data_IF_777596272225
#
_entry.id   IF_777596272225
#
_cell.length_a   1.000
_cell.length_b   1.000
_cell.length_c   1.000
_cell.angle_alpha   90.00
_cell.angle_beta   90.00
_cell.angle_gamma   90.00
#
_symmetry.space_group_name_H-M   'P 1'
#
loop_
_entity.id
_entity.type
_entity.pdbx_description
1 polymer ?
#
# COMPACT_ATOMS: atom_id res chain seq x y z
N UNK A 1 11.39 -2.60 -51.02
CA UNK A 1 11.01 -1.51 -50.14
C UNK A 1 10.29 -1.03 -49.80
N UNK A 2 9.14 -0.90 -48.89
CA UNK A 2 8.12 -0.32 -48.91
C UNK A 2 7.75 1.34 -48.54
N UNK A 3 7.52 2.05 -49.20
CA UNK A 3 7.49 3.69 -48.59
C UNK A 3 6.70 3.77 -47.31
N UNK A 4 5.80 3.05 -47.56
CA UNK A 4 4.62 3.16 -46.00
C UNK A 4 5.48 2.83 -45.28
N UNK A 5 6.19 2.12 -44.99
CA UNK A 5 7.17 2.02 -43.38
C UNK A 5 8.15 2.99 -43.27
N UNK A 6 8.42 4.04 -44.18
CA UNK A 6 9.58 4.94 -43.59
C UNK A 6 8.50 6.26 -43.59
N UNK A 7 7.17 6.91 -43.75
CA UNK A 7 6.37 7.92 -44.12
C UNK A 7 5.51 7.49 -42.28
N UNK A 8 5.74 6.35 -41.33
CA UNK A 8 4.98 6.08 -40.34
C UNK A 8 6.02 6.39 -39.27
N UNK A 9 7.17 5.89 -39.30
CA UNK A 9 8.35 5.71 -38.88
C UNK A 9 8.71 7.37 -38.37
N UNK A 10 9.06 8.38 -39.52
CA UNK A 10 8.76 9.56 -39.54
C UNK A 10 7.89 10.57 -38.59
N UNK A 11 6.77 10.14 -39.25
CA UNK A 11 5.56 10.49 -38.62
C UNK A 11 5.60 10.62 -36.65
N UNK A 12 5.91 9.38 -36.30
CA UNK A 12 5.90 9.05 -35.36
C UNK A 12 7.41 9.58 -34.18
N UNK A 13 8.40 9.49 -34.74
CA UNK A 13 9.50 10.74 -34.26
C UNK A 13 9.27 12.09 -34.83
N UNK A 14 8.21 12.64 -35.42
CA UNK A 14 8.26 14.11 -35.39
C UNK A 14 7.19 14.34 -33.91
N UNK A 15 5.96 13.01 -33.80
CA UNK A 15 5.47 13.27 -32.74
C UNK A 15 5.86 12.92 -31.48
N UNK A 16 6.98 12.20 -31.60
CA UNK A 16 7.86 12.53 -30.16
C UNK A 16 9.20 13.69 -30.06
N UNK A 17 9.31 14.25 -30.96
CA UNK A 17 10.04 15.41 -30.94
C UNK A 17 9.36 16.76 -30.82
N UNK A 18 7.78 16.90 -30.86
CA UNK A 18 7.22 18.34 -30.66
C UNK A 18 6.37 17.90 -29.26
N UNK A 19 6.70 16.91 -28.77
CA UNK A 19 6.27 16.64 -27.02
C UNK A 19 7.25 17.27 -26.10
N UNK A 20 8.09 17.73 -26.77
CA UNK A 20 9.79 17.82 -26.04
C UNK A 20 10.16 17.20 -24.43
N UNK A 21 11.42 16.37 -25.05
CA UNK A 21 12.32 16.05 -24.08
C UNK A 21 11.92 14.62 -23.02
N UNK A 22 12.83 13.54 -23.17
CA UNK A 22 12.47 12.08 -22.93
C UNK A 22 12.38 12.06 -21.49
N UNK A 23 11.76 12.51 -20.97
CA UNK A 23 10.71 11.94 -19.95
C UNK A 23 9.73 10.92 -20.79
N UNK A 24 10.24 9.71 -20.18
CA UNK A 24 9.17 8.60 -20.00
C UNK A 24 8.15 9.16 -19.15
N UNK A 25 6.84 9.71 -19.69
CA UNK A 25 5.81 9.76 -18.82
C UNK A 25 5.97 8.80 -18.05
N UNK A 26 5.98 8.54 -16.73
CA UNK A 26 5.34 7.17 -15.93
C UNK A 26 3.92 7.00 -16.06
N UNK A 27 3.23 5.50 -15.64
CA UNK A 27 2.27 5.23 -16.40
C UNK A 27 0.89 5.85 -15.48
N UNK A 28 1.36 6.94 -14.21
CA UNK A 28 0.29 7.91 -13.28
C UNK A 28 1.02 9.27 -13.49
N UNK A 29 0.07 9.62 -13.31
CA UNK A 29 -0.30 11.31 -13.32
C UNK A 29 -0.94 12.02 -12.56
N UNK A 30 -0.86 12.39 -10.92
CA UNK A 30 -1.94 12.43 -10.52
C UNK A 30 -2.80 13.95 -10.54
N UNK A 31 -3.32 14.46 -10.37
CA UNK A 31 -4.31 15.63 -10.66
C UNK A 31 -4.62 16.19 -9.09
N UNK A 32 -3.27 16.53 -8.83
CA UNK A 32 -3.45 17.57 -7.57
C UNK A 32 -4.65 18.44 -7.31
N UNK A 33 -4.73 19.04 -8.43
CA UNK A 33 -5.81 19.98 -8.70
C UNK A 33 -7.51 19.86 -8.07
N UNK A 34 -7.62 18.53 -8.31
CA UNK A 34 -8.92 17.94 -8.24
C UNK A 34 -8.53 17.42 -7.10
N UNK A 35 -7.89 17.20 -6.01
CA UNK A 35 -8.05 16.73 -4.70
C UNK A 35 -8.06 18.22 -3.94
N UNK A 36 -7.25 18.62 -4.46
CA UNK A 36 -7.37 20.22 -3.60
C UNK A 36 -8.72 20.82 -3.84
N UNK A 37 -9.36 21.03 -4.65
CA UNK A 37 -10.92 21.32 -4.83
C UNK A 37 -11.50 20.13 -4.11
N UNK A 38 -11.56 18.82 -4.57
CA UNK A 38 -12.32 17.98 -3.19
C UNK A 38 -11.82 18.30 -1.62
N UNK A 39 -11.15 18.24 -1.11
CA UNK A 39 -10.62 18.70 0.11
C UNK A 39 -11.02 20.16 0.78
N UNK A 40 -11.01 20.98 -0.35
CA UNK A 40 -11.12 22.20 0.55
C UNK A 40 -11.96 23.13 -0.09
N UNK A 41 -12.29 23.05 -0.92
CA UNK A 41 -13.70 23.94 -2.07
C UNK A 41 -14.99 23.28 -1.45
N UNK A 42 -14.60 21.35 -2.20
CA UNK A 42 -16.49 20.57 -1.87
C UNK A 42 -16.27 20.37 -0.27
N UNK A 43 -15.47 19.71 0.12
CA UNK A 43 -15.61 19.20 1.41
C UNK A 43 -15.18 20.06 2.53
N UNK A 44 -14.93 21.53 2.41
CA UNK A 44 -14.51 22.45 3.30
C UNK A 44 -13.21 22.27 4.24
N UNK A 45 -12.49 20.92 4.12
CA UNK A 45 -11.97 20.83 5.32
C UNK A 45 -10.76 21.54 5.74
N UNK A 46 -10.53 23.17 5.56
CA UNK A 46 -10.40 24.40 6.14
C UNK A 46 -10.74 24.27 7.30
N UNK A 47 -12.03 24.10 7.85
CA UNK A 47 -12.64 24.29 8.64
C UNK A 47 -12.56 23.35 9.88
N UNK A 48 -11.83 22.32 9.86
CA UNK A 48 -11.19 21.66 10.79
C UNK A 48 -9.56 21.27 11.02
N UNK A 49 -8.98 21.99 10.14
CA UNK A 49 -7.38 22.22 10.15
C UNK A 49 -7.13 23.35 11.19
N UNK A 50 -5.78 22.77 11.77
CA UNK A 50 -5.15 23.99 12.74
C UNK A 50 -6.76 23.58 14.41
N UNK A 51 -7.39 22.72 14.32
CA UNK A 51 -8.55 22.62 15.17
C UNK A 51 -8.65 21.49 16.09
N UNK A 52 -8.27 21.38 17.16
CA UNK A 52 -9.03 20.47 18.00
C UNK A 52 -7.86 19.13 17.90
N UNK A 53 -8.13 18.05 17.61
CA UNK A 53 -7.22 16.66 17.58
C UNK A 53 -6.33 16.96 16.48
N UNK A 54 -6.43 18.17 15.60
CA UNK A 54 -6.23 18.43 14.24
C UNK A 54 -4.72 19.54 14.15
N UNK A 55 -5.02 19.85 15.57
CA UNK A 55 -4.15 21.86 15.84
C UNK A 55 -3.30 22.01 15.15
N UNK A 56 -2.09 20.90 14.78
CA UNK A 56 -0.65 20.57 14.40
C UNK A 56 -0.28 20.28 12.72
N UNK A 57 -1.77 20.10 12.33
CA UNK A 57 -1.88 20.05 10.64
C UNK A 57 -3.12 21.22 10.35
N UNK A 58 -2.18 22.05 9.54
CA UNK A 58 -2.51 23.30 8.87
C UNK A 58 -3.14 22.79 7.36
N UNK A 59 -3.60 23.86 6.87
CA UNK A 59 -3.75 23.71 5.43
C UNK A 59 -2.32 23.63 4.40
N UNK A 60 -1.14 24.38 4.59
CA UNK A 60 -0.13 24.44 4.15
C UNK A 60 0.96 23.40 4.30
N UNK A 61 0.80 22.57 5.25
CA UNK A 61 1.07 21.61 5.71
C UNK A 61 0.54 19.89 4.98
N UNK A 62 -1.29 20.42 5.33
CA UNK A 62 -1.68 19.36 4.24
C UNK A 62 -1.31 19.16 2.79
N UNK A 63 -1.38 20.49 2.16
CA UNK A 63 -1.13 20.64 0.88
C UNK A 63 1.03 20.00 0.48
N UNK A 64 1.61 20.25 1.44
CA UNK A 64 2.76 19.97 0.94
C UNK A 64 3.28 18.29 1.01
N UNK A 65 1.93 17.45 2.11
CA UNK A 65 1.63 16.00 2.55
C UNK A 65 1.71 15.90 0.85
N UNK A 66 0.20 16.31 0.24
CA UNK A 66 0.14 15.88 -1.01
C UNK A 66 1.05 16.10 -2.12
N UNK A 67 1.73 17.14 -2.22
CA UNK A 67 2.89 17.42 -3.40
C UNK A 67 3.74 16.21 -3.28
N UNK A 68 4.31 16.13 -1.62
CA UNK A 68 4.89 15.06 -1.52
C UNK A 68 4.67 13.43 -1.96
N UNK A 69 3.58 13.11 -1.55
CA UNK A 69 3.10 11.99 -2.12
C UNK A 69 2.82 11.85 -3.49
N UNK A 70 2.78 13.01 -4.46
CA UNK A 70 2.46 13.15 -5.59
C UNK A 70 3.37 12.74 -6.01
N UNK A 71 4.65 13.63 -5.53
CA UNK A 71 6.31 13.29 -6.33
C UNK A 71 6.58 11.81 -6.33
N UNK A 72 6.38 10.96 -4.69
CA UNK A 72 6.62 9.67 -4.54
C UNK A 72 5.92 8.98 -5.53
N UNK A 73 4.36 9.40 -5.63
CA UNK A 73 4.16 8.13 -6.43
C UNK A 73 4.16 8.53 -8.05
N UNK A 74 4.51 9.39 -8.75
CA UNK A 74 5.08 9.70 -10.50
C UNK A 74 6.13 8.80 -10.45
N UNK A 75 7.07 8.68 -9.45
CA UNK A 75 8.28 8.53 -9.32
C UNK A 75 8.35 6.87 -8.81
N UNK A 76 8.76 7.32 -8.14
CA UNK A 76 9.63 6.18 -6.84
C UNK A 76 8.55 4.85 -6.88
N UNK A 77 7.37 5.09 -6.90
CA UNK A 77 6.23 4.25 -7.15
C UNK A 77 5.57 3.77 -8.51
N UNK A 78 5.64 4.33 -8.83
CA UNK A 78 5.12 4.26 -10.39
C UNK A 78 6.25 2.89 -10.89
N UNK A 79 7.38 3.16 -10.80
CA UNK A 79 9.02 2.88 -11.40
C UNK A 79 8.99 1.72 -11.62
N UNK A 80 8.44 1.07 -10.39
CA UNK A 80 8.11 -0.54 -10.39
C UNK A 80 6.93 -1.38 -11.12
N UNK A 81 5.77 -0.07 -11.61
CA UNK A 81 4.47 -1.33 -11.12
C UNK A 81 4.55 -1.92 -12.57
N UNK A 82 5.12 -1.72 -13.92
CA UNK A 82 4.96 -2.63 -15.04
C UNK A 82 6.08 -3.66 -14.91
N UNK A 83 7.30 -3.82 -14.09
CA UNK A 83 8.05 -4.61 -14.32
C UNK A 83 7.39 -5.64 -12.77
N UNK A 84 7.04 -5.33 -11.90
CA UNK A 84 6.19 -5.88 -10.95
C UNK A 84 5.52 -7.20 -11.48
N UNK A 85 4.48 -6.43 -12.29
CA UNK A 85 3.42 -7.06 -12.44
C UNK A 85 3.91 -8.20 -13.72
N UNK A 86 4.62 -8.01 -14.48
CA UNK A 86 5.25 -9.04 -15.57
C UNK A 86 6.15 -9.83 -15.09
N UNK A 87 6.97 -9.81 -13.93
CA UNK A 87 7.59 -10.61 -13.24
C UNK A 87 7.10 -11.56 -12.37
N UNK A 88 6.08 -10.66 -11.41
CA UNK A 88 5.52 -11.04 -10.21
C UNK A 88 6.48 -12.14 -9.05
N UNK A 89 5.99 -12.78 -8.24
CA UNK A 89 7.18 -13.26 -6.98
C UNK A 89 7.97 -14.79 -7.59
N UNK A 90 9.10 -14.49 -7.22
CA UNK A 90 9.53 -15.97 -7.29
C UNK A 90 9.49 -16.73 -6.37
N UNK A 91 8.90 -18.17 -6.28
CA UNK A 91 8.28 -19.04 -5.29
C UNK A 91 9.55 -20.36 -5.81
N UNK A 92 9.78 -20.73 -4.41
CA UNK A 92 10.78 -22.01 -4.58
C UNK A 92 10.06 -23.03 -3.62
N UNK A 93 9.72 -24.29 -4.22
CA UNK A 93 8.94 -24.99 -3.79
C UNK A 93 9.50 -26.04 -3.28
N UNK A 94 10.49 -26.02 -2.54
CA UNK A 94 11.69 -26.54 -2.43
C UNK A 94 11.96 -26.68 -0.86
N UNK A 95 12.11 -25.06 -0.67
CA UNK A 95 12.34 -24.16 0.37
C UNK A 95 11.02 -23.45 1.03
N UNK A 96 10.33 -23.23 0.09
CA UNK A 96 8.87 -22.12 0.44
C UNK A 96 8.91 -21.03 0.54
N UNK A 97 10.28 -20.20 0.20
CA UNK A 97 10.51 -19.07 -0.14
C UNK A 97 10.15 -18.33 -0.94
N UNK A 98 9.48 -17.17 -0.78
CA UNK A 98 8.74 -16.16 -1.85
C UNK A 98 10.20 -14.74 -1.67
N UNK A 99 10.29 -14.58 -2.98
CA UNK A 99 10.80 -13.55 -3.18
C UNK A 99 10.03 -12.58 -3.77
N UNK A 100 10.24 -11.04 -3.28
CA UNK A 100 9.31 -9.89 -4.84
C UNK A 100 10.62 -9.41 -5.41
N UNK A 101 9.99 -9.09 -6.91
CA UNK A 101 11.14 -8.30 -7.32
C UNK A 101 12.34 -7.02 -7.05
N UNK A 102 13.18 -6.67 -6.89
CA UNK A 102 13.99 -5.69 -6.42
C UNK A 102 13.50 -4.64 -6.56
N UNK A 103 13.03 -3.99 -7.82
CA UNK A 103 12.61 -2.89 -8.32
C UNK A 103 11.54 -2.50 -7.45
N UNK A 104 10.09 -3.77 -7.19
CA UNK A 104 9.09 -3.57 -6.25
C UNK A 104 10.12 -3.23 -4.51
N UNK A 105 10.75 -3.92 -4.27
CA UNK A 105 11.55 -3.78 -3.19
C UNK A 105 12.25 -2.27 -3.43
N UNK A 106 12.47 -1.65 -4.02
CA UNK A 106 12.96 0.10 -3.95
C UNK A 106 11.99 0.24 -3.70
N UNK A 107 10.80 0.45 -4.39
CA UNK A 107 9.10 1.41 -4.16
C UNK A 107 8.66 1.25 -2.99
N UNK A 108 8.44 -0.07 -2.61
CA UNK A 108 8.45 -0.27 -1.43
C UNK A 108 8.70 0.80 -0.06
N UNK A 109 10.51 0.45 0.18
CA UNK A 109 10.67 1.04 0.82
C UNK A 109 11.24 2.63 0.49
N UNK A 110 10.93 3.16 -0.62
CA UNK A 110 10.37 4.87 -0.56
C UNK A 110 9.66 5.10 -0.12
N UNK A 111 8.22 4.43 0.36
CA UNK A 111 7.30 4.33 1.14
C UNK A 111 7.05 4.48 2.37
N UNK A 112 8.22 2.97 2.81
CA UNK A 112 8.69 3.10 4.33
C UNK A 112 9.34 4.29 4.70
N UNK A 113 10.56 4.42 4.27
CA UNK A 113 11.22 5.74 4.63
C UNK A 113 10.83 6.68 4.92
N UNK A 114 10.27 7.14 3.84
CA UNK A 114 9.39 8.21 3.50
C UNK A 114 8.00 8.11 4.46
N UNK A 115 8.11 7.39 5.74
CA UNK A 115 7.17 7.09 6.58
C UNK A 115 5.68 7.42 6.74
N UNK A 116 5.57 7.35 5.60
CA UNK A 116 3.82 7.10 5.10
C UNK A 116 3.05 6.13 5.44
N UNK A 117 3.34 5.39 6.54
CA UNK A 117 3.01 4.55 7.36
C UNK A 117 2.13 5.05 8.56
N UNK A 118 2.85 6.05 9.24
CA UNK A 118 2.32 6.52 10.33
C UNK A 118 1.06 7.20 10.43
N UNK A 119 0.50 7.18 8.73
CA UNK A 119 -1.28 7.67 8.49
C UNK A 119 -1.89 6.67 8.77
N UNK A 120 -1.64 5.41 8.79
CA UNK A 120 -2.17 4.37 8.98
C UNK A 120 -2.44 3.28 10.47
N UNK A 121 -1.28 4.14 11.43
CA UNK A 121 -0.77 4.65 12.81
C UNK A 121 -1.18 5.11 13.53
N UNK A 122 -1.73 4.46 14.84
CA UNK A 122 -2.55 5.33 15.46
C UNK A 122 -0.95 5.82 16.81
N UNK A 123 -1.85 7.04 16.88
CA UNK A 123 -0.25 7.95 18.19
C UNK A 123 0.25 7.06 18.54
N UNK A 124 -0.94 6.13 19.54
CA UNK A 124 -0.13 5.28 20.60
C UNK A 124 0.92 4.71 20.05
N UNK A 125 0.83 3.96 18.83
CA UNK A 125 1.90 3.62 18.19
C UNK A 125 2.88 4.38 17.29
N UNK A 126 3.12 5.66 17.57
CA UNK A 126 3.57 6.14 16.81
C UNK A 126 3.76 6.98 15.26
N UNK A 127 2.17 6.73 15.54
CA UNK A 127 1.18 7.82 14.06
C UNK A 127 0.72 8.48 14.25
N UNK A 128 0.79 9.26 12.92
CA UNK A 128 -0.11 10.62 13.07
C UNK A 128 -1.03 10.94 12.35
N UNK A 129 -2.00 11.76 13.68
CA UNK A 129 -3.28 11.68 13.35
C UNK A 129 -3.64 12.69 12.30
N UNK A 130 -4.71 12.33 11.18
CA UNK A 130 -4.68 13.19 10.25
C UNK A 130 -6.39 13.28 9.76
N UNK A 131 -6.85 14.28 9.14
CA UNK A 131 -8.21 13.67 8.45
C UNK A 131 -8.07 12.39 7.67
N UNK A 132 -9.61 11.77 7.88
CA UNK A 132 -9.38 10.42 6.93
C UNK A 132 -9.78 10.79 5.52
N UNK A 133 -10.17 11.67 4.89
CA UNK A 133 -9.88 12.73 3.71
C UNK A 133 -8.64 12.88 3.45
N UNK A 134 -7.94 13.75 4.04
CA UNK A 134 -6.60 13.86 3.64
C UNK A 134 -5.91 12.60 3.77
N UNK A 135 -5.95 11.38 4.29
CA UNK A 135 -5.13 10.09 4.62
C UNK A 135 -5.45 9.71 3.14
N UNK A 136 -7.18 9.69 2.46
CA UNK A 136 -8.00 8.73 1.54
C UNK A 136 -7.19 9.16 0.32
N UNK A 137 -7.47 10.96 0.19
CA UNK A 137 -6.44 11.88 -0.97
C UNK A 137 -4.92 11.10 -1.22
N UNK A 138 -4.17 10.64 -0.22
CA UNK A 138 -3.15 10.79 -0.01
C UNK A 138 -3.13 9.20 -0.78
N UNK A 139 -3.30 8.33 -0.22
CA UNK A 139 -3.59 6.78 -0.30
C UNK A 139 -4.34 6.52 -1.90
N UNK A 140 -5.40 7.43 -2.60
CA UNK A 140 -5.51 7.05 -3.88
C UNK A 140 -4.36 7.49 -4.41
N UNK A 141 -3.15 8.46 -4.37
CA UNK A 141 -2.08 8.11 -5.33
C UNK A 141 -1.21 7.36 -5.18
N UNK A 142 -1.04 6.54 -4.27
CA UNK A 142 -0.47 5.72 -3.80
C UNK A 142 -1.01 4.34 -4.72
N UNK A 143 -2.89 4.29 -4.66
CA UNK A 143 -3.02 3.09 -4.90
C UNK A 143 -2.76 3.20 -6.06
N UNK A 144 -2.98 4.61 -7.03
CA UNK A 144 -3.30 4.72 -8.87
C UNK A 144 -2.11 4.46 -9.22
N UNK A 145 -0.91 4.64 -8.45
CA UNK A 145 0.39 4.60 -8.77
C UNK A 145 0.80 3.18 -8.90
N UNK A 146 0.70 2.63 -7.86
CA UNK A 146 1.19 1.47 -7.66
C UNK A 146 0.51 0.45 -6.39
N UNK A 147 -0.70 -0.04 -6.70
CA UNK A 147 -1.86 -1.05 -5.41
C UNK A 147 -0.93 -1.60 -4.57
N UNK A 148 0.23 -2.61 -5.25
CA UNK A 148 1.32 -3.46 -4.59
C UNK A 148 1.92 -2.77 -3.34
N UNK A 149 2.21 -1.53 -3.62
CA UNK A 149 3.20 -1.00 -2.17
C UNK A 149 1.85 -1.08 -0.89
N UNK A 150 0.23 -0.20 -1.55
CA UNK A 150 -0.29 0.38 -0.26
C UNK A 150 -0.85 -1.21 0.45
N UNK A 151 -1.34 -2.03 -0.73
CA UNK A 151 -1.27 -3.20 0.28
C UNK A 151 -0.20 -4.42 0.55
N UNK A 152 0.93 -4.14 0.61
CA UNK A 152 2.02 -4.54 1.07
C UNK A 152 1.88 -4.03 2.41
N UNK A 153 1.80 -2.71 2.37
CA UNK A 153 2.39 -1.84 3.44
C UNK A 153 0.99 -1.60 4.47
N UNK A 154 -0.11 -3.12 4.87
CA UNK A 154 -0.91 -2.87 5.16
C UNK A 154 -0.59 -3.51 6.80
N UNK A 155 0.09 -3.78 6.66
CA UNK A 155 0.99 -4.35 8.05
C UNK A 155 0.33 -3.27 9.30
N UNK A 156 0.74 -2.11 8.74
CA UNK A 156 0.35 -1.24 10.25
C UNK A 156 -1.09 -0.87 10.79
N UNK A 157 -2.15 -1.18 9.36
CA UNK A 157 -3.37 -0.77 9.36
C UNK A 157 -3.64 -1.99 10.82
N UNK A 158 -3.42 -3.12 10.07
CA UNK A 158 -3.15 -4.54 10.96
C UNK A 158 -2.87 -4.28 12.27
N UNK A 159 -1.76 -3.31 11.94
CA UNK A 159 -1.31 -3.70 13.73
C UNK A 159 -2.61 -2.91 14.60
N UNK A 160 -2.93 -2.02 13.75
CA UNK A 160 -4.02 -0.85 14.71
C UNK A 160 -5.02 -1.67 15.49
N UNK A 161 -5.79 -2.79 14.52
CA UNK A 161 -6.47 -4.16 14.72
C UNK A 161 -6.25 -4.74 15.88
N UNK A 162 -5.02 -5.21 15.87
CA UNK A 162 -4.42 -6.02 17.10
C UNK A 162 -4.45 -5.09 18.65
N UNK A 163 -4.02 -3.63 18.67
CA UNK A 163 -3.86 -2.57 19.32
C UNK A 163 -4.99 -2.74 20.18
N UNK A 164 -6.36 -2.45 19.05
CA UNK A 164 -7.04 -2.23 20.08
C UNK A 164 -8.12 -3.22 20.26
N UNK A 165 -8.50 -4.30 19.59
CA UNK A 165 -9.54 -5.08 19.70
C UNK A 165 -8.55 -6.55 20.48
N UNK A 166 -7.15 -6.67 20.23
CA UNK A 166 -6.95 -7.41 20.70
C UNK A 166 -6.24 -7.98 22.15
N UNK A 167 -6.12 -9.04 22.87
CA UNK A 167 -5.55 -9.64 23.85
C UNK A 167 -4.18 -8.41 24.57
N UNK A 168 -4.01 -8.87 26.04
CA UNK A 168 -2.74 -7.82 26.21
C UNK A 168 -1.02 -8.57 25.32
N UNK A 169 -1.25 -9.92 25.03
CA UNK A 169 0.15 -10.55 24.46
C UNK A 169 -0.18 -9.95 22.79
N UNK A 170 -1.86 -9.68 22.15
CA UNK A 170 -1.61 -9.35 20.55
C UNK A 170 -1.45 -7.94 20.78
N UNK A 171 -1.94 -7.07 21.78
CA UNK A 171 -1.42 -5.69 21.45
C UNK A 171 0.48 -5.31 21.50
N UNK A 172 1.11 -6.09 22.09
CA UNK A 172 3.00 -7.02 22.43
C UNK A 172 2.65 -7.28 20.96
N UNK A 173 2.63 -7.91 20.47
CA UNK A 173 2.31 -8.27 18.77
C UNK A 173 2.46 -6.97 17.77
N UNK A 174 1.58 -6.18 18.41
CA UNK A 174 1.12 -5.13 17.51
C UNK A 174 1.93 -4.01 17.40
N UNK A 175 2.84 -3.88 18.74
CA UNK A 175 4.12 -2.65 18.57
C UNK A 175 4.79 -3.44 18.11
N UNK A 176 5.40 -4.95 18.06
CA UNK A 176 6.14 -5.38 16.83
C UNK A 176 6.14 -5.40 15.79
N UNK A 177 5.08 -5.67 15.24
CA UNK A 177 4.58 -4.92 13.97
C UNK A 177 5.24 -3.51 13.62
N UNK A 178 4.79 -2.66 14.22
CA UNK A 178 5.19 -1.21 13.63
C UNK A 178 7.04 -0.90 14.49
N UNK A 179 7.17 -1.51 15.05
CA UNK A 179 8.69 -1.15 15.86
C UNK A 179 9.59 -2.11 14.34
N UNK A 180 9.47 -3.26 13.96
CA UNK A 180 9.77 -4.39 13.02
C UNK A 180 9.81 -4.00 11.52
N UNK A 181 8.43 -3.50 11.05
CA UNK A 181 7.92 -3.25 9.82
C UNK A 181 7.29 -4.87 9.26
N UNK A 182 6.63 -5.55 10.12
CA UNK A 182 6.36 -6.73 9.65
C UNK A 182 4.75 -6.47 8.90
N UNK A 183 4.88 -7.14 8.19
CA UNK A 183 3.80 -7.64 6.92
C UNK A 183 2.81 -7.61 7.91
N UNK A 184 1.45 -7.79 6.99
CA UNK A 184 0.30 -8.46 7.64
C UNK A 184 -0.23 -8.82 6.65
N UNK A 185 -1.04 -10.05 6.63
CA UNK A 185 -2.58 -10.65 5.70
C UNK A 185 -3.69 -10.35 6.54
N UNK A 186 -4.86 -10.90 5.61
CA UNK A 186 -6.29 -11.13 6.26
C UNK A 186 -6.74 -12.52 5.32
N UNK A 187 -6.23 -13.23 6.44
CA UNK A 187 -6.51 -14.90 5.47
C UNK A 187 -8.15 -14.98 5.68
N UNK A 188 -9.16 -14.59 4.83
CA UNK A 188 -10.77 -15.23 4.84
C UNK A 188 -10.87 -16.14 3.88
N UNK A 189 -10.61 -15.90 2.46
CA UNK A 189 -10.92 -17.17 1.66
C UNK A 189 -10.88 -18.62 1.26
N UNK A 190 -11.79 -19.17 1.03
CA UNK A 190 -11.06 -20.73 1.06
C UNK A 190 -11.63 -21.42 -0.30
N UNK A 191 -11.20 -22.73 -0.50
CA UNK A 191 -11.83 -22.98 -2.13
C UNK A 191 -12.87 -22.85 -2.44
N UNK A 192 -13.77 -23.16 -1.33
CA UNK A 192 -15.25 -23.01 -1.43
C UNK A 192 -16.35 -21.88 -0.78
N UNK A 193 -15.31 -21.31 -0.09
CA UNK A 193 -15.57 -19.86 0.62
C UNK A 193 -15.46 -18.40 0.03
N UNK A 194 -15.55 -18.07 -1.07
CA UNK A 194 -14.82 -16.61 -1.51
C UNK A 194 -16.17 -15.42 -1.25
N UNK A 195 -16.86 -15.33 -1.79
CA UNK A 195 -17.85 -14.29 -1.79
C UNK A 195 -18.71 -14.14 -0.56
N UNK A 196 -18.94 -15.69 -0.27
CA UNK A 196 -19.88 -16.03 1.43
C UNK A 196 -18.62 -16.58 2.09
N UNK A 197 -17.69 -15.97 2.65
CA UNK A 197 -16.51 -16.21 3.30
C UNK A 197 -17.06 -16.99 4.78
N UNK A 198 -18.60 -16.63 5.41
CA UNK A 198 -19.00 -17.32 6.05
C UNK A 198 -19.38 -18.70 6.09
N UNK A 199 -19.65 -19.14 4.81
CA UNK A 199 -19.21 -20.82 4.24
C UNK A 199 -17.60 -21.53 4.83
N UNK A 200 -17.18 -20.64 5.25
CA UNK A 200 -15.65 -20.95 5.69
C UNK A 200 -15.33 -22.63 6.68
N UNK A 201 -14.98 -23.43 6.46
CA UNK A 201 -14.83 -24.87 6.83
C UNK A 201 -13.16 -24.79 8.19
N UNK A 202 -12.72 -23.60 7.86
CA UNK A 202 -11.44 -23.73 8.90
C UNK A 202 -11.74 -23.74 10.26
N UNK A 203 -11.51 -24.13 10.89
CA UNK A 203 -11.19 -24.35 12.87
C UNK A 203 -10.11 -23.95 12.96
N UNK A 204 -10.31 -23.90 14.92
CA UNK A 204 -9.41 -23.26 15.36
C UNK A 204 -9.65 -24.55 16.92
N UNK A 205 -9.03 -25.22 16.90
CA UNK A 205 -8.43 -26.26 17.97
C UNK A 205 -7.95 -25.79 19.31
N UNK A 206 -8.46 -25.45 20.55
CA UNK A 206 -7.96 -25.21 21.24
C UNK A 206 -6.33 -26.03 22.35
N UNK A 207 -5.61 -25.95 22.71
CA UNK A 207 -4.37 -26.91 23.08
C UNK A 207 -4.36 -26.96 24.45
N UNK A 208 -3.67 -27.98 25.20
CA UNK A 208 -3.88 -28.05 26.90
C UNK A 208 -2.62 -26.70 26.94
N UNK A 209 -1.84 -26.02 26.31
CA UNK A 209 -0.97 -24.71 26.44
C UNK A 209 -2.05 -23.73 26.23
N UNK A 210 -3.29 -23.00 26.40
CA UNK A 210 -3.80 -22.69 25.75
C UNK A 210 -3.82 -21.40 24.24
N UNK A 211 -2.90 -21.75 23.80
CA UNK A 211 -2.73 -21.76 22.25
C UNK A 211 -3.81 -22.62 21.19
N UNK A 212 -4.02 -22.67 20.02
CA UNK A 212 -4.87 -22.64 18.99
C UNK A 212 -4.16 -23.34 17.49
N UNK A 213 -4.73 -24.52 17.23
CA UNK A 213 -4.32 -24.90 16.47
C UNK A 213 -5.36 -24.69 14.82
N UNK A 214 -4.54 -23.89 13.96
CA UNK A 214 -5.96 -23.80 12.67
C UNK A 214 -5.56 -24.76 11.97
N UNK A 215 -6.69 -25.78 11.90
CA UNK A 215 -7.00 -26.29 10.16
C UNK A 215 -7.65 -26.38 9.07
N UNK A 216 -7.16 -25.80 8.02
CA UNK A 216 -7.84 -25.80 6.86
C UNK A 216 -7.12 -25.09 5.98
N UNK A 217 -7.80 -24.44 4.83
CA UNK A 217 -6.75 -24.48 3.13
C UNK A 217 -7.58 -22.96 3.15
N UNK A 218 -6.76 -22.28 3.21
CA UNK A 218 -6.92 -20.51 2.61
C UNK A 218 -6.11 -20.59 0.93
N UNK A 219 -6.92 -19.62 0.74
CA UNK A 219 -6.73 -19.18 -1.08
C UNK A 219 -6.71 -17.79 -1.36
N UNK A 220 -6.25 -17.40 -2.18
CA UNK A 220 -5.98 -16.31 -2.76
C UNK A 220 -5.86 -14.83 -1.77
N UNK A 221 -4.57 -15.53 -0.90
CA UNK A 221 -4.41 -14.00 0.11
C UNK A 221 -3.74 -13.32 -0.12
N UNK A 222 -3.73 -12.14 -0.51
CA UNK A 222 -2.74 -10.88 -0.95
C UNK A 222 -2.17 -10.75 0.01
N UNK A 223 -0.36 -10.35 -0.29
CA UNK A 223 0.54 -10.34 0.42
C UNK A 223 0.73 -11.39 1.43
N UNK A 224 0.17 -12.76 1.25
CA UNK A 224 0.57 -13.66 2.24
C UNK A 224 2.17 -14.27 2.57
N UNK A 225 2.93 -13.72 1.70
CA UNK A 225 4.16 -14.20 1.79
C UNK A 225 5.18 -12.67 1.26
N UNK A 226 5.82 -12.85 1.37
CA UNK A 226 7.25 -11.53 0.98
C UNK A 226 8.69 -12.03 1.74
N UNK A 227 9.70 -11.39 1.10
CA UNK A 227 10.64 -11.16 1.39
C UNK A 227 11.31 -9.42 1.35
N UNK A 228 9.89 -8.49 2.22
CA UNK A 228 10.06 -7.41 2.24
C UNK A 228 10.50 -7.00 3.95
N UNK A 229 10.24 -8.29 4.88
CA UNK A 229 10.50 -7.65 6.31
C UNK A 229 10.91 -9.23 6.66
N UNK A 230 10.83 -8.89 8.43
CA UNK A 230 11.69 -10.66 8.81
C UNK A 230 10.02 -11.31 8.88
N UNK A 231 9.06 -11.05 9.01
CA UNK A 231 8.05 -11.54 9.27
C UNK A 231 6.52 -11.17 9.31
N UNK A 232 5.04 -11.60 9.23
CA UNK A 232 4.22 -11.43 8.76
C UNK A 232 3.34 -12.00 8.83
N UNK A 233 2.06 -11.36 9.78
CA UNK A 233 1.36 -11.47 11.28
C UNK A 233 0.12 -11.81 10.52
N UNK A 234 -0.33 -13.14 10.66
CA UNK A 234 -1.62 -13.17 9.51
C UNK A 234 -3.06 -13.31 10.49
N UNK A 235 -3.96 -12.61 10.29
CA UNK A 235 -5.56 -12.42 10.93
C UNK A 235 -6.28 -13.65 10.42
N UNK A 236 -6.37 -14.70 10.87
CA UNK A 236 -7.59 -15.79 10.16
C UNK A 236 -8.48 -16.14 10.65
#
# INVERSE_FOLDING_TARGET
MNLHMLLTSSILGLYLHVLGGDQLMGHYTANLRDIEFCLFELLGRDEILGKSIYKDLDRDTAMGMLEEIKRLSENDLAASFVEGDRMGVDFNPATGDVKVPASFKKSYNSYIEGEWWRLDTPPELGGTKIPASLRWAIAEMVLGSNPSVHIYASGYAFAQVAYYLGTDEQKKIAKLMIERHWGASMMLTEPDAGSDVGAGRAKAIQQADGTWHIIGTKRFITSGDSDLGENIVHFV
#
